data_IF_362729428019
#
_entry.id   IF_362729428019
#
_cell.length_a   1.000
_cell.length_b   1.000
_cell.length_c   1.000
_cell.angle_alpha   90.00
_cell.angle_beta   90.00
_cell.angle_gamma   90.00
#
_symmetry.space_group_name_H-M   'P 1'
#
loop_
_entity.id
_entity.type
_entity.pdbx_description
1 polymer ?
#
# COMPACT_ATOMS: atom_id res chain seq x y z
N UNK A 1 20.55 12.89 16.56
CA UNK A 1 21.37 13.40 14.76
C UNK A 1 20.97 12.50 14.07
N UNK A 2 19.93 13.00 13.37
CA UNK A 2 19.30 12.68 11.82
C UNK A 2 20.51 12.59 11.11
N UNK A 3 20.80 11.22 10.52
CA UNK A 3 21.96 11.26 9.76
C UNK A 3 20.85 10.40 8.67
N UNK A 4 20.39 11.51 7.47
CA UNK A 4 20.19 10.90 6.35
C UNK A 4 18.72 10.63 5.57
N UNK A 5 18.29 12.12 5.76
CA UNK A 5 17.01 12.82 4.60
C UNK A 5 17.36 13.71 3.54
N UNK A 6 18.36 13.25 3.17
CA UNK A 6 19.64 13.64 1.99
C UNK A 6 20.34 12.65 1.45
N UNK A 7 19.85 11.45 0.92
CA UNK A 7 20.82 10.82 0.05
C UNK A 7 20.48 10.97 -1.14
N UNK A 8 21.28 11.61 -2.01
CA UNK A 8 21.86 11.75 -3.23
C UNK A 8 20.48 11.66 -4.40
N UNK A 9 20.17 13.10 -4.77
CA UNK A 9 20.52 13.78 -5.94
C UNK A 9 21.73 13.48 -6.53
N UNK A 10 22.30 12.09 -6.89
CA UNK A 10 23.42 11.88 -7.91
C UNK A 10 23.24 12.58 -8.81
N UNK A 11 24.04 13.58 -8.95
CA UNK A 11 24.20 14.11 -10.24
C UNK A 11 24.00 13.03 -11.32
N UNK A 12 23.22 12.68 -12.24
CA UNK A 12 23.19 12.19 -13.12
C UNK A 12 23.09 12.88 -14.28
N UNK A 13 23.29 12.65 -15.46
CA UNK A 13 23.03 12.89 -16.84
C UNK A 13 22.08 12.34 -17.36
N UNK A 14 21.34 12.31 -17.47
CA UNK A 14 20.17 11.25 -18.24
C UNK A 14 20.50 11.73 -19.60
N UNK A 15 20.71 10.60 -20.55
CA UNK A 15 20.90 10.76 -21.88
C UNK A 15 19.61 11.09 -22.48
N UNK A 16 18.65 10.48 -22.14
CA UNK A 16 17.26 11.26 -22.88
C UNK A 16 16.45 12.18 -21.49
N UNK A 17 15.13 12.77 -22.61
CA UNK A 17 14.13 13.58 -21.89
C UNK A 17 13.00 12.22 -21.68
N UNK A 18 12.27 12.47 -20.45
CA UNK A 18 11.11 11.74 -20.12
C UNK A 18 9.93 11.98 -19.18
N UNK A 19 8.92 11.54 -19.82
CA UNK A 19 7.76 12.07 -18.46
C UNK A 19 6.88 10.67 -18.54
N UNK A 20 6.35 10.30 -17.64
CA UNK A 20 5.45 9.39 -16.98
C UNK A 20 4.23 9.75 -16.75
N UNK A 21 2.68 9.94 -17.33
CA UNK A 21 1.67 9.56 -17.11
C UNK A 21 0.77 8.06 -16.81
N UNK A 22 0.08 8.60 -15.89
CA UNK A 22 -0.90 7.38 -15.45
C UNK A 22 -2.30 7.55 -15.72
N UNK A 23 -3.43 6.83 -16.67
CA UNK A 23 -4.62 6.83 -16.62
C UNK A 23 -5.40 5.70 -15.92
N UNK A 24 -6.30 5.68 -15.21
CA UNK A 24 -6.74 6.88 -14.14
C UNK A 24 -5.20 7.22 -13.53
N UNK A 25 -5.38 8.56 -12.88
CA UNK A 25 -4.39 9.02 -11.89
C UNK A 25 -4.32 8.49 -10.40
N UNK A 26 -5.34 7.96 -9.88
CA UNK A 26 -5.57 7.15 -8.53
C UNK A 26 -5.68 5.71 -9.23
N UNK A 27 -4.42 4.95 -8.18
CA UNK A 27 -4.52 3.26 -8.65
C UNK A 27 -5.37 2.42 -7.64
N UNK A 28 -5.99 1.45 -8.31
CA UNK A 28 -6.65 0.99 -7.56
C UNK A 28 -6.35 -0.94 -7.34
N UNK A 29 -5.59 -1.43 -6.75
CA UNK A 29 -4.98 -3.05 -6.33
C UNK A 29 -6.11 -3.38 -7.47
N UNK A 30 -5.45 -4.85 -8.26
CA UNK A 30 -6.18 -5.87 -9.03
C UNK A 30 -6.25 -5.29 -10.12
N UNK A 31 -6.39 -3.81 -10.45
CA UNK A 31 -6.91 -3.28 -11.98
C UNK A 31 -5.74 -3.43 -12.53
N UNK A 32 -5.95 -3.06 -13.84
CA UNK A 32 -5.23 -2.71 -15.06
C UNK A 32 -4.80 -1.15 -14.97
N UNK A 33 -3.81 -1.03 -14.23
CA UNK A 33 -2.96 0.45 -14.57
C UNK A 33 -2.53 0.49 -15.95
N UNK A 34 -2.86 1.34 -16.54
CA UNK A 34 -2.71 2.41 -18.41
C UNK A 34 -1.30 2.90 -17.79
N UNK A 35 -0.25 3.78 -18.70
CA UNK A 35 0.05 4.84 -18.73
C UNK A 35 0.68 5.04 -19.90
N UNK A 36 1.08 6.34 -20.27
CA UNK A 36 2.29 6.45 -21.24
C UNK A 36 3.57 7.32 -20.82
N UNK A 37 4.57 6.34 -21.85
CA UNK A 37 5.70 7.18 -21.10
C UNK A 37 6.24 8.19 -22.49
N UNK A 38 5.71 9.56 -22.19
CA UNK A 38 6.85 10.62 -23.43
C UNK A 38 8.21 10.76 -23.17
N UNK A 39 8.92 10.12 -24.15
CA UNK A 39 10.13 10.41 -24.35
C UNK A 39 11.00 10.72 -25.35
N UNK A 40 11.53 11.96 -25.20
CA UNK A 40 12.51 12.22 -26.27
C UNK A 40 13.80 12.19 -26.39
N UNK A 41 14.87 12.31 -27.88
CA UNK A 41 16.34 11.70 -27.19
C UNK A 41 16.79 13.32 -27.95
N UNK A 42 17.52 14.34 -27.32
CA UNK A 42 18.10 15.33 -27.14
C UNK A 42 19.63 15.34 -27.81
N UNK A 43 20.05 14.32 -27.80
CA UNK A 43 21.69 13.78 -28.13
C UNK A 43 21.78 13.65 -29.39
N UNK A 44 22.87 13.82 -29.89
CA UNK A 44 23.41 12.88 -31.39
C UNK A 44 23.56 11.93 -32.01
N UNK A 45 23.42 11.30 -30.83
CA UNK A 45 23.30 9.39 -30.52
C UNK A 45 21.93 8.89 -30.89
N UNK A 46 22.08 7.70 -31.82
CA UNK A 46 21.25 6.61 -31.39
C UNK A 46 21.24 5.98 -30.12
N UNK A 47 19.99 6.51 -29.44
CA UNK A 47 19.26 5.83 -28.20
C UNK A 47 18.31 4.42 -28.66
N UNK A 48 18.68 2.98 -27.82
CA UNK A 48 17.95 1.90 -28.10
C UNK A 48 17.52 1.40 -26.56
N UNK A 49 16.37 1.92 -26.50
CA UNK A 49 15.35 1.44 -25.18
C UNK A 49 15.02 0.19 -24.89
N UNK A 50 15.09 -0.74 -23.94
CA UNK A 50 14.64 -2.29 -23.80
C UNK A 50 13.77 -2.49 -23.12
N UNK A 51 13.87 -1.57 -21.49
CA UNK A 51 12.72 -1.86 -20.32
C UNK A 51 12.94 -0.13 -19.97
N UNK A 52 11.38 -0.37 -19.32
CA UNK A 52 10.98 0.64 -18.38
C UNK A 52 10.40 -0.03 -17.34
N UNK A 53 11.54 -0.29 -15.94
CA UNK A 53 11.02 -0.66 -14.62
C UNK A 53 10.22 0.71 -13.91
N UNK A 54 9.54 -0.08 -13.18
CA UNK A 54 8.49 0.88 -12.47
C UNK A 54 8.88 -0.32 -11.00
N UNK A 55 9.52 0.76 -10.15
CA UNK A 55 9.35 0.03 -8.83
C UNK A 55 8.46 0.86 -7.96
N UNK A 56 7.58 0.21 -7.38
CA UNK A 56 6.31 1.03 -6.49
C UNK A 56 7.18 0.71 -4.42
N UNK A 57 7.18 1.91 -4.10
CA UNK A 57 7.51 2.18 -3.07
C UNK A 57 6.49 2.97 -1.96
N UNK A 58 6.76 2.60 -0.57
CA UNK A 58 6.04 2.46 0.55
C UNK A 58 6.69 3.16 1.74
N UNK A 59 6.20 3.31 2.83
CA UNK A 59 6.84 3.55 4.43
C UNK A 59 5.60 2.56 5.28
N UNK A 60 6.63 2.49 6.30
CA UNK A 60 6.07 1.73 7.52
C UNK A 60 6.41 1.81 8.49
N UNK A 61 5.14 1.79 9.70
CA UNK A 61 6.18 2.02 11.27
C UNK A 61 6.74 0.76 11.99
N UNK A 62 7.87 0.49 11.92
CA UNK A 62 8.59 -0.45 12.84
C UNK A 62 8.98 -0.34 14.42
N UNK A 63 8.44 -0.65 15.10
CA UNK A 63 8.29 -0.94 16.53
C UNK A 63 9.35 -2.19 17.03
N UNK A 64 10.52 -1.29 17.96
CA UNK A 64 11.25 -2.05 18.54
C UNK A 64 10.49 -3.15 19.82
N UNK A 65 11.09 -3.86 20.01
CA UNK A 65 10.69 -4.81 21.43
C UNK A 65 10.74 -3.65 22.49
N UNK A 66 11.63 -2.66 22.97
CA UNK A 66 11.71 -1.54 23.83
C UNK A 66 10.58 -0.20 23.17
N UNK A 67 10.03 -0.42 22.20
CA UNK A 67 8.46 0.72 21.85
C UNK A 67 9.17 1.23 21.23
N UNK A 68 10.02 1.78 20.60
CA UNK A 68 10.60 2.75 19.77
C UNK A 68 10.01 2.56 18.45
N UNK A 69 9.67 3.66 17.84
CA UNK A 69 9.01 3.49 16.29
C UNK A 69 10.30 4.10 15.56
N UNK A 70 10.14 3.99 14.17
CA UNK A 70 11.26 3.73 13.28
C UNK A 70 10.36 3.80 11.71
N UNK A 71 10.42 4.92 10.85
CA UNK A 71 9.54 4.57 9.71
C UNK A 71 10.98 3.68 8.68
N UNK A 72 10.58 2.70 7.66
CA UNK A 72 11.17 1.25 7.16
C UNK A 72 10.30 1.69 5.84
N UNK A 73 10.77 1.74 4.77
CA UNK A 73 10.68 2.04 3.73
C UNK A 73 10.41 0.19 2.70
N UNK A 74 9.54 0.23 2.18
CA UNK A 74 9.01 -1.30 1.69
C UNK A 74 8.69 -1.61 0.14
N UNK A 75 9.04 -2.18 -0.75
CA UNK A 75 9.04 -2.20 -2.23
C UNK A 75 7.98 -2.90 -2.38
N UNK A 76 6.96 -2.47 -2.82
CA UNK A 76 5.39 -3.12 -2.74
C UNK A 76 5.46 -3.75 -4.31
N UNK A 77 5.77 -3.37 -5.92
CA UNK A 77 5.41 -4.17 -6.51
C UNK A 77 7.04 -3.83 -7.54
N UNK A 78 7.85 -4.34 -8.53
CA UNK A 78 8.84 -4.21 -9.35
C UNK A 78 7.88 -4.87 -10.86
N UNK A 79 7.95 -3.55 -11.30
CA UNK A 79 6.76 -4.29 -13.14
C UNK A 79 8.28 -3.80 -14.16
N UNK A 80 8.77 -4.31 -14.52
CA UNK A 80 9.34 -4.44 -15.80
C UNK A 80 8.40 -4.25 -17.09
N UNK A 81 8.48 -3.27 -17.90
CA UNK A 81 7.97 -2.91 -19.29
C UNK A 81 8.59 -3.24 -20.19
N UNK A 82 8.46 -4.22 -21.32
CA UNK A 82 9.24 -4.54 -22.12
C UNK A 82 9.13 -3.08 -23.37
N UNK A 83 10.75 -2.57 -23.87
CA UNK A 83 10.24 -1.43 -24.67
C UNK A 83 11.13 -2.13 -25.93
N UNK A 84 11.07 -2.09 -27.15
CA UNK A 84 11.45 -1.82 -28.55
C UNK A 84 11.71 -0.89 -29.17
N UNK A 85 12.10 0.35 -28.90
CA UNK A 85 12.21 1.53 -29.27
C UNK A 85 13.86 1.81 -29.75
N UNK A 86 13.64 2.36 -31.02
CA UNK A 86 15.17 3.28 -31.48
C UNK A 86 14.91 4.64 -31.16
N UNK A 87 15.31 5.37 -30.79
CA UNK A 87 15.46 6.79 -30.31
C UNK A 87 16.23 7.46 -31.21
N UNK A 88 16.27 7.89 -33.12
CA UNK A 88 17.30 8.44 -33.50
C UNK A 88 17.46 10.47 -32.87
N UNK A 89 18.64 10.91 -33.27
CA UNK A 89 18.39 12.28 -32.74
C UNK A 89 17.75 13.43 -32.87
N UNK A 90 16.97 13.95 -31.67
CA UNK A 90 15.43 14.85 -32.04
C UNK A 90 14.70 14.12 -32.06
N UNK A 91 14.38 12.84 -31.93
CA UNK A 91 12.94 11.77 -31.74
C UNK A 91 12.10 12.13 -30.82
N UNK A 92 10.82 12.39 -30.59
CA UNK A 92 10.08 12.07 -29.79
C UNK A 92 8.94 10.92 -30.22
N UNK A 93 8.56 10.45 -28.98
CA UNK A 93 7.79 9.34 -28.74
C UNK A 93 6.79 9.09 -27.51
N UNK A 94 6.09 8.46 -28.27
CA UNK A 94 4.56 8.00 -26.75
C UNK A 94 4.71 6.76 -26.92
N UNK A 95 5.02 6.09 -25.69
CA UNK A 95 4.72 4.68 -25.27
C UNK A 95 3.40 4.09 -24.67
N UNK A 96 2.65 3.75 -24.84
CA UNK A 96 1.67 3.33 -24.03
C UNK A 96 2.12 1.60 -23.61
N UNK A 97 1.90 1.63 -22.18
CA UNK A 97 1.98 0.58 -21.19
C UNK A 97 0.63 0.08 -20.53
N UNK A 98 0.76 -1.11 -20.01
CA UNK A 98 -0.22 -1.55 -19.03
C UNK A 98 0.61 -2.29 -18.04
N UNK A 99 0.02 -2.59 -16.72
CA UNK A 99 0.16 -3.85 -15.79
C UNK A 99 -0.97 -4.11 -14.91
N UNK A 100 -0.82 -4.51 -14.18
CA UNK A 100 -1.72 -4.98 -12.80
C UNK A 100 -1.20 -4.54 -11.59
N UNK A 101 -1.73 -3.95 -11.06
CA UNK A 101 -1.18 -3.80 -9.77
C UNK A 101 -1.62 -4.47 -8.75
N UNK A 102 -0.21 -5.11 -8.04
CA UNK A 102 -0.80 -6.65 -6.74
C UNK A 102 -1.58 -6.38 -5.94
N UNK A 103 -2.44 -7.33 -5.97
CA UNK A 103 -3.87 -6.99 -4.95
C UNK A 103 -3.08 -6.83 -3.42
N UNK A 104 -1.90 -6.93 -2.87
CA UNK A 104 -1.33 -6.67 -1.68
C UNK A 104 -1.01 -5.30 -1.53
N UNK A 105 -1.16 -4.09 -2.52
CA UNK A 105 -0.89 -2.61 -2.14
C UNK A 105 -1.35 -1.95 -1.69
N UNK A 106 -0.73 -1.67 -0.22
CA UNK A 106 -1.81 -1.22 0.59
C UNK A 106 -2.34 0.09 0.05
N UNK A 107 -3.22 1.16 0.57
CA UNK A 107 -3.87 2.44 0.51
C UNK A 107 -2.55 3.68 0.73
N UNK A 108 -2.75 4.55 -0.37
CA UNK A 108 -2.05 5.80 0.17
C UNK A 108 -2.56 6.69 1.33
N UNK A 109 -3.84 6.20 1.76
CA UNK A 109 -4.19 6.67 3.60
C UNK A 109 -3.10 6.27 4.86
N UNK A 110 -2.54 5.34 4.47
CA UNK A 110 -1.68 4.15 5.38
C UNK A 110 -0.37 5.20 4.72
N UNK A 111 0.02 5.64 3.96
CA UNK A 111 1.71 6.14 4.12
C UNK A 111 1.44 6.46 2.24
N UNK A 112 2.20 7.31 2.01
CA UNK A 112 2.47 7.96 0.98
C UNK A 112 3.19 6.52 -0.43
N UNK A 113 2.86 7.53 -1.51
CA UNK A 113 3.50 5.74 -2.39
C UNK A 113 4.94 7.09 -3.02
N UNK A 114 5.50 6.40 -3.37
CA UNK A 114 6.57 6.87 -4.56
C UNK A 114 6.83 5.80 -5.86
N UNK A 115 7.18 5.92 -6.99
CA UNK A 115 7.57 5.04 -8.03
C UNK A 115 8.77 5.64 -8.37
N UNK A 116 9.85 4.54 -8.14
CA UNK A 116 11.35 4.99 -8.89
C UNK A 116 10.91 4.40 -10.47
N UNK A 117 11.09 5.52 -11.54
CA UNK A 117 11.12 4.85 -12.91
C UNK A 117 12.08 4.72 -13.64
N UNK A 118 12.69 3.78 -13.96
CA UNK A 118 13.69 3.35 -15.01
C UNK A 118 13.91 3.00 -16.35
N UNK A 119 14.52 3.81 -17.07
CA UNK A 119 14.62 3.70 -18.48
C UNK A 119 15.97 2.85 -18.71
N UNK A 120 16.08 1.47 -19.18
CA UNK A 120 17.19 0.98 -19.57
C UNK A 120 17.75 0.69 -21.12
N UNK A 121 18.76 0.63 -21.73
CA UNK A 121 18.98 -0.04 -22.78
C UNK A 121 19.70 -1.36 -22.82
N UNK A 122 19.56 -0.93 -23.94
CA UNK A 122 20.13 -2.73 -24.33
C UNK A 122 21.33 -3.39 -24.24
N UNK A 123 21.96 -2.48 -23.64
CA UNK A 123 23.13 -2.99 -22.85
C UNK A 123 22.88 -3.02 -21.13
N UNK A 124 22.10 -2.95 -20.60
CA UNK A 124 21.52 -2.79 -19.20
C UNK A 124 22.22 -1.51 -18.85
N UNK A 125 22.17 -0.65 -19.53
CA UNK A 125 22.48 0.45 -19.09
C UNK A 125 21.99 1.35 -18.73
N UNK A 126 21.77 2.21 -17.71
CA UNK A 126 20.16 3.11 -16.88
C UNK A 126 20.72 4.63 -17.97
N UNK A 127 19.74 4.98 -18.42
CA UNK A 127 19.87 5.89 -19.41
C UNK A 127 18.84 7.11 -18.96
N UNK A 128 17.67 6.88 -17.98
CA UNK A 128 17.16 8.15 -17.54
C UNK A 128 16.38 7.24 -16.38
N UNK A 129 16.23 8.36 -15.42
CA UNK A 129 15.28 8.07 -13.86
C UNK A 129 15.13 9.26 -13.67
N UNK A 130 13.59 8.83 -13.27
CA UNK A 130 12.90 9.75 -12.10
C UNK A 130 12.42 9.56 -10.56
N UNK A 131 11.98 10.25 -9.70
CA UNK A 131 11.06 9.82 -8.86
C UNK A 131 9.53 10.12 -8.71
N UNK A 132 8.32 9.36 -9.34
CA UNK A 132 7.30 10.22 -9.48
C UNK A 132 6.96 10.16 -7.33
N UNK A 133 6.99 11.07 -7.10
CA UNK A 133 6.15 11.01 -5.70
C UNK A 133 4.38 11.33 -5.81
N UNK A 134 3.51 11.14 -4.58
CA UNK A 134 2.46 11.22 -4.55
C UNK A 134 1.32 10.44 -4.95
N UNK A 135 1.61 8.96 -5.70
CA UNK A 135 1.03 8.65 -6.02
C UNK A 135 -0.36 7.96 -5.30
N UNK A 136 -1.33 8.11 -5.78
CA UNK A 136 -2.44 7.67 -5.24
C UNK A 136 -2.90 6.28 -5.68
N UNK A 137 -3.43 5.66 -4.34
CA UNK A 137 -3.79 3.89 -4.43
C UNK A 137 -4.91 4.15 -3.62
N UNK A 138 -5.75 3.62 -4.22
CA UNK A 138 -7.71 4.44 -3.63
C UNK A 138 -7.22 2.24 -2.71
N UNK A 139 -8.22 1.81 -1.77
CA UNK A 139 -8.28 0.79 -1.08
C UNK A 139 -9.20 0.03 -2.24
N UNK A 140 -9.04 -1.57 -2.37
CA UNK A 140 -9.75 -2.37 -3.42
C UNK A 140 -11.19 -2.00 -2.90
N UNK A 141 -12.33 -2.01 -4.30
CA UNK A 141 -13.76 -2.15 -3.79
C UNK A 141 -14.16 -3.21 -2.58
N UNK A 142 -13.67 -3.79 -2.63
CA UNK A 142 -14.09 -5.24 -1.13
C UNK A 142 -13.68 -4.55 0.18
N UNK A 143 -12.36 -4.09 0.40
CA UNK A 143 -12.11 -3.04 1.64
C UNK A 143 -13.35 -2.02 1.91
N UNK A 144 -13.20 -1.09 0.43
CA UNK A 144 -14.06 -0.10 0.67
C UNK A 144 -15.79 -0.56 1.29
N UNK A 145 -16.15 -1.82 0.72
CA UNK A 145 -17.09 -2.22 1.20
C UNK A 145 -17.31 -2.27 2.92
N UNK A 146 -16.05 -3.33 2.97
CA UNK A 146 -15.59 -3.54 4.53
C UNK A 146 -15.90 -2.36 6.02
N UNK A 147 -14.63 -1.54 5.38
CA UNK A 147 -14.60 0.16 5.43
C UNK A 147 -16.45 0.73 5.77
N UNK A 148 -16.92 0.43 4.92
CA UNK A 148 -18.78 1.01 4.98
C UNK A 148 -19.15 -0.04 6.08
N UNK A 149 -18.91 -1.07 5.64
CA UNK A 149 -19.97 -2.09 6.97
C UNK A 149 -19.29 -2.10 8.06
N UNK A 150 -18.12 -1.43 8.67
CA UNK A 150 -17.41 -1.65 10.00
C UNK A 150 -18.39 0.09 11.01
N UNK A 151 -18.16 1.26 9.93
CA UNK A 151 -19.25 2.17 9.92
C UNK A 151 -20.36 2.22 10.20
N UNK A 152 -20.92 1.59 9.14
CA UNK A 152 -22.66 0.80 9.25
C UNK A 152 -22.79 0.17 11.05
N UNK A 153 -21.26 -0.53 11.77
CA UNK A 153 -21.13 -1.00 12.65
C UNK A 153 -21.43 -0.01 13.89
N UNK A 154 -21.09 0.89 13.84
CA UNK A 154 -20.95 2.27 14.82
C UNK A 154 -19.41 2.05 15.20
N UNK A 155 -18.56 2.08 13.93
CA UNK A 155 -16.72 2.70 13.92
C UNK A 155 -16.88 3.34 12.93
N UNK A 156 -16.56 4.43 13.78
CA UNK A 156 -16.87 5.56 12.42
C UNK A 156 -15.18 5.63 12.30
N UNK A 157 -14.27 5.40 10.67
CA UNK A 157 -12.67 5.92 10.51
C UNK A 157 -11.97 6.86 10.93
N UNK A 158 -11.05 6.92 11.81
CA UNK A 158 -10.26 7.82 12.22
C UNK A 158 -8.72 8.04 11.37
N UNK A 159 -8.09 6.93 11.79
CA UNK A 159 -6.97 6.86 10.94
C UNK A 159 -6.44 5.52 10.20
N UNK A 160 -5.17 5.68 9.46
CA UNK A 160 -4.75 4.32 8.47
C UNK A 160 -3.10 4.70 8.88
N UNK A 161 -2.54 3.44 9.13
CA UNK A 161 -1.48 3.62 9.09
C UNK A 161 -0.82 2.29 8.86
N UNK A 162 0.56 1.89 7.46
CA UNK A 162 1.51 1.15 7.66
C UNK A 162 2.03 0.74 8.95
N UNK A 163 2.28 -0.35 9.73
CA UNK A 163 2.79 -0.51 10.86
C UNK A 163 3.16 -2.24 10.95
N UNK A 164 4.28 -2.49 10.96
CA UNK A 164 4.68 -4.00 11.37
C UNK A 164 3.81 -5.19 11.57
N UNK A 165 3.29 -5.63 11.21
CA UNK A 165 2.98 -6.83 10.83
C UNK A 165 2.49 -7.63 12.86
N UNK A 166 1.85 -7.28 13.41
CA UNK A 166 2.44 -7.68 14.76
C UNK A 166 2.35 -9.63 14.96
N UNK A 167 1.96 -10.13 14.02
CA UNK A 167 2.01 -11.50 14.19
C UNK A 167 3.24 -12.25 13.32
N UNK A 168 4.27 -11.52 12.79
CA UNK A 168 5.15 -11.47 12.35
C UNK A 168 5.02 -12.30 11.20
N UNK A 169 4.15 -12.74 10.75
CA UNK A 169 4.33 -13.46 9.15
C UNK A 169 4.48 -12.53 8.28
N UNK A 170 5.71 -12.75 7.51
CA UNK A 170 5.77 -11.37 6.43
C UNK A 170 5.06 -12.25 4.67
N UNK A 171 3.88 -11.86 4.67
CA UNK A 171 2.87 -11.98 3.59
C UNK A 171 1.91 -10.76 2.89
N UNK A 172 2.57 -10.38 1.95
CA UNK A 172 3.70 -10.28 1.26
C UNK A 172 4.89 -9.24 1.73
N UNK A 173 4.60 -8.68 2.37
CA UNK A 173 5.45 -7.70 2.93
C UNK A 173 5.53 -7.74 4.71
N UNK A 174 6.50 -7.50 5.29
CA UNK A 174 6.34 -7.26 6.77
C UNK A 174 5.40 -6.43 7.92
N UNK A 175 4.33 -5.81 6.89
CA UNK A 175 3.99 -4.77 7.51
C UNK A 175 2.22 -4.79 7.09
N UNK A 176 0.90 -4.24 7.58
CA UNK A 176 -0.34 -4.51 6.99
C UNK A 176 -0.74 -2.95 7.66
N UNK A 177 -2.02 -2.53 6.85
CA UNK A 177 -2.56 -1.45 7.60
C UNK A 177 -3.49 -1.64 8.57
N UNK A 178 -3.25 -0.66 9.39
CA UNK A 178 -3.44 -0.70 10.54
C UNK A 178 -4.68 0.55 10.94
N UNK A 179 -6.04 0.09 10.76
CA UNK A 179 -7.16 0.66 10.98
C UNK A 179 -7.33 1.29 12.18
N UNK A 180 -7.59 2.48 12.82
CA UNK A 180 -8.39 3.18 13.54
C UNK A 180 -9.58 3.66 13.36
N UNK A 181 -10.61 2.94 14.35
CA UNK A 181 -11.86 3.37 14.51
C UNK A 181 -12.68 3.92 15.96
N UNK A 182 -13.42 5.47 15.51
CA UNK A 182 -13.83 5.95 16.53
C UNK A 182 -15.07 5.47 16.91
N UNK A 183 -15.46 4.75 18.17
CA UNK A 183 -16.48 3.82 18.69
C UNK A 183 -17.43 5.16 18.96
N UNK A 184 -18.48 4.42 18.20
CA UNK A 184 -20.09 5.82 18.20
C UNK A 184 -21.56 4.94 18.40
N UNK A 185 -22.33 5.70 19.15
CA UNK A 185 -23.35 4.58 19.33
C UNK A 185 -23.48 3.65 20.67
N UNK A 186 -23.77 2.64 20.47
CA UNK A 186 -23.89 1.51 21.93
C UNK A 186 -22.37 1.58 21.92
N UNK A 187 -21.29 1.64 21.34
CA UNK A 187 -19.84 1.44 21.38
C UNK A 187 -19.05 2.84 22.20
N UNK A 188 -19.65 3.89 22.27
CA UNK A 188 -19.05 5.36 22.46
C UNK A 188 -18.73 5.22 24.26
N UNK A 189 -19.22 4.46 24.58
CA UNK A 189 -19.43 4.35 26.40
C UNK A 189 -18.32 3.23 26.45
N UNK A 190 -17.66 2.53 25.52
CA UNK A 190 -17.38 0.67 26.09
C UNK A 190 -15.66 0.99 25.53
N UNK A 191 -15.90 1.54 24.27
CA UNK A 191 -14.17 2.01 23.79
C UNK A 191 -13.74 3.34 23.23
N UNK A 192 -12.46 3.57 23.82
CA UNK A 192 -12.04 4.62 23.63
C UNK A 192 -11.69 4.69 22.19
N UNK A 193 -11.07 3.71 21.69
CA UNK A 193 -10.36 3.52 19.81
C UNK A 193 -11.00 2.05 19.87
N UNK A 194 -11.19 1.12 18.94
CA UNK A 194 -11.08 0.05 18.44
C UNK A 194 -9.92 -0.10 16.95
N UNK A 195 -9.12 -0.84 17.15
CA UNK A 195 -8.08 -0.89 15.92
C UNK A 195 -8.31 -2.33 15.12
N UNK A 196 -7.69 -2.10 13.99
CA UNK A 196 -8.11 -3.50 13.37
C UNK A 196 -6.54 -3.48 12.38
N UNK A 197 -6.37 -4.53 11.85
CA UNK A 197 -5.27 -4.69 10.47
C UNK A 197 -6.34 -5.71 9.92
N UNK A 198 -5.92 -5.92 8.85
CA UNK A 198 -6.60 -6.58 7.64
C UNK A 198 -5.43 -7.53 6.89
N UNK A 199 -5.28 -8.60 7.05
CA UNK A 199 -4.26 -9.46 5.78
C UNK A 199 -5.34 -10.15 4.53
N UNK A 200 -4.48 -9.73 3.09
CA UNK A 200 -5.24 -10.05 2.48
C UNK A 200 -4.81 -11.20 2.18
N UNK A 201 -5.53 -12.79 1.49
CA UNK A 201 -5.16 -13.39 0.46
C UNK A 201 -6.02 -14.25 -0.54
N UNK A 202 -5.23 -14.72 -1.36
CA UNK A 202 -6.04 -15.21 -3.10
C UNK A 202 -7.78 -15.51 -2.75
N UNK A 203 -8.11 -16.17 -1.42
CA UNK A 203 -9.63 -16.35 -1.30
C UNK A 203 -10.44 -15.51 -0.58
N UNK A 204 -9.93 -15.02 0.44
CA UNK A 204 -10.09 -13.96 0.99
C UNK A 204 -9.50 -12.65 1.86
N UNK A 205 -9.73 -12.58 2.86
CA UNK A 205 -9.58 -11.49 3.89
C UNK A 205 -9.53 -12.18 5.38
N UNK A 206 -8.60 -12.16 6.05
CA UNK A 206 -8.29 -12.27 7.58
C UNK A 206 -8.41 -10.83 8.36
N UNK A 207 -9.42 -10.74 9.16
CA UNK A 207 -9.98 -9.27 10.60
C UNK A 207 -9.15 -10.07 11.25
N UNK A 208 -8.68 -8.77 11.97
CA UNK A 208 -7.89 -8.58 13.08
C UNK A 208 -8.38 -7.73 13.98
N UNK A 209 -9.08 -7.99 14.87
CA UNK A 209 -9.47 -6.65 16.23
C UNK A 209 -8.69 -6.44 17.14
N UNK A 210 -8.78 -5.14 17.59
CA UNK A 210 -7.78 -4.94 18.78
C UNK A 210 -8.46 -3.79 19.63
N UNK A 211 -9.21 -3.92 20.30
CA UNK A 211 -10.02 -3.11 21.76
C UNK A 211 -9.02 -2.63 22.47
N UNK A 212 -8.93 -1.20 22.21
CA UNK A 212 -7.82 -0.36 23.61
C UNK A 212 -9.01 0.15 24.38
N UNK A 213 -9.09 -0.87 25.74
CA UNK A 213 -9.47 0.52 26.98
C UNK A 213 -8.85 0.92 27.57
N UNK A 214 -7.14 0.91 27.58
CA UNK A 214 -6.39 1.45 28.71
C UNK A 214 -4.93 1.10 27.63
N UNK A 215 -3.90 2.43 27.75
CA UNK A 215 -2.69 2.99 27.66
C UNK A 215 -1.88 2.00 28.40
N UNK A 216 -1.85 0.72 28.14
CA UNK A 216 -0.65 -0.12 28.83
C UNK A 216 0.39 0.12 27.52
N UNK A 217 1.45 0.23 27.38
CA UNK A 217 2.51 0.21 26.85
C UNK A 217 2.80 -1.50 26.44
N UNK A 218 2.02 -2.62 25.47
CA UNK A 218 2.54 -3.74 24.86
C UNK A 218 2.96 -3.94 24.12
N UNK A 219 3.86 -4.99 24.25
CA UNK A 219 4.90 -5.72 23.59
C UNK A 219 4.16 -6.31 22.55
N UNK A 220 4.75 -6.21 21.21
CA UNK A 220 4.93 -6.65 20.00
C UNK A 220 3.82 -8.37 19.73
N UNK A 221 4.67 -8.90 21.38
CA UNK A 221 4.22 -10.28 21.44
C UNK A 221 2.74 -10.15 22.64
N UNK A 222 2.62 -9.51 23.26
CA UNK A 222 1.50 -9.31 23.76
C UNK A 222 0.30 -8.67 22.47
N UNK A 223 0.48 -7.94 22.05
CA UNK A 223 -0.62 -7.36 21.04
C UNK A 223 -0.82 -8.58 20.12
N UNK A 224 -0.18 -9.80 19.43
CA UNK A 224 -0.44 -10.54 18.87
C UNK A 224 -1.18 -11.40 18.82
N UNK A 225 -0.62 -11.75 20.17
CA UNK A 225 -1.51 -12.94 21.22
C UNK A 225 -3.28 -12.46 21.58
N UNK A 226 -3.34 -11.54 21.56
CA UNK A 226 -4.69 -10.43 21.92
C UNK A 226 -5.76 -10.69 20.57
N UNK A 227 -4.88 -9.79 19.53
CA UNK A 227 -5.31 -9.77 18.29
C UNK A 227 -5.15 -11.09 17.78
N UNK A 228 -4.56 -12.61 17.58
CA UNK A 228 -5.08 -13.85 16.83
C UNK A 228 -6.77 -14.10 18.00
N UNK A 229 -6.62 -14.02 19.07
CA UNK A 229 -8.12 -14.42 19.66
C UNK A 229 -9.28 -13.74 19.32
N UNK A 230 -9.29 -12.56 18.57
CA UNK A 230 -10.16 -11.62 18.01
C UNK A 230 -10.20 -11.55 16.36
N UNK A 231 -9.85 -12.38 15.98
CA UNK A 231 -9.88 -13.23 14.55
C UNK A 231 -11.00 -12.97 13.67
N UNK A 232 -11.61 -12.64 12.36
CA UNK A 232 -12.35 -13.40 11.60
C UNK A 232 -11.81 -13.62 10.18
N UNK A 233 -11.77 -14.40 9.75
CA UNK A 233 -11.81 -14.84 8.05
C UNK A 233 -13.45 -15.07 7.27
N UNK A 234 -12.65 -14.48 5.86
CA UNK A 234 -14.39 -13.72 5.29
C UNK A 234 -13.40 -14.20 3.36
N UNK A 235 -14.35 -15.05 2.68
CA UNK A 235 -14.04 -14.60 1.88
C UNK A 235 -14.12 -13.71 0.59
N UNK A 236 -13.77 -13.52 -0.38
CA UNK A 236 -14.31 -12.48 -1.68
C UNK A 236 -15.61 -12.16 -1.39
N UNK A 237 -16.64 -13.97 -1.53
CA UNK A 237 -17.90 -13.70 -2.21
C UNK A 237 -18.50 -13.58 -0.59
N UNK A 238 -17.66 -13.35 0.28
CA UNK A 238 -18.63 -12.93 1.40
C UNK A 238 -18.53 -11.66 1.56
N UNK A 239 -17.52 -10.89 1.25
CA UNK A 239 -17.61 -9.52 1.33
C UNK A 239 -18.47 -8.70 0.23
N UNK A 240 -18.45 -9.67 -1.28
CA UNK A 240 -19.49 -9.01 -1.89
C UNK A 240 -21.06 -8.56 -2.30
N UNK A 241 -21.18 -9.60 -1.19
CA UNK A 241 -22.87 -10.11 -0.81
C UNK A 241 -23.60 -9.42 -0.01
N UNK A 242 -22.99 -9.14 1.16
CA UNK A 242 -23.52 -9.56 2.30
C UNK A 242 -23.58 -7.52 3.34
N UNK A 243 -23.41 -6.80 3.06
CA UNK A 243 -22.35 -5.52 3.84
C UNK A 243 -23.55 -5.65 4.77
N UNK A 244 -24.63 -5.91 5.12
CA UNK A 244 -25.57 -6.20 6.57
C UNK A 244 -24.74 -7.30 7.42
N UNK A 245 -24.72 -8.17 6.85
CA UNK A 245 -24.09 -9.53 7.59
C UNK A 245 -22.54 -9.28 8.10
N UNK A 246 -21.92 -7.99 7.56
CA UNK A 246 -20.98 -8.27 7.30
C UNK A 246 -20.55 -7.01 8.80
N UNK A 247 -21.26 -5.75 9.44
CA UNK A 247 -21.67 -5.30 10.33
C UNK A 247 -22.56 -5.79 11.69
N UNK A 248 -23.15 -6.86 11.34
CA UNK A 248 -23.54 -7.70 12.22
C UNK A 248 -22.64 -8.59 13.19
N UNK A 249 -21.66 -9.62 12.00
CA UNK A 249 -20.64 -9.86 12.58
C UNK A 249 -19.43 -9.35 13.27
N UNK A 250 -19.92 -7.81 12.92
CA UNK A 250 -18.45 -6.84 13.17
C UNK A 250 -18.65 -6.88 14.87
N UNK A 251 -20.15 -6.22 14.97
CA UNK A 251 -20.62 -5.96 16.09
C UNK A 251 -20.68 -7.15 17.13
N UNK A 252 -20.65 -8.64 16.67
CA UNK A 252 -20.89 -10.03 17.42
C UNK A 252 -19.21 -10.41 17.93
N UNK A 253 -18.31 -9.66 17.28
CA UNK A 253 -16.93 -9.99 18.03
C UNK A 253 -16.57 -8.78 18.90
N UNK A 254 -17.34 -7.50 19.00
CA UNK A 254 -17.40 -6.68 19.77
C UNK A 254 -17.90 -7.15 20.70
N UNK A 255 -19.01 -7.74 20.94
CA UNK A 255 -20.29 -8.37 21.87
C UNK A 255 -19.40 -9.57 22.57
N UNK A 256 -18.59 -10.01 21.91
CA UNK A 256 -17.89 -11.19 22.58
C UNK A 256 -16.86 -10.78 23.64
N UNK A 257 -16.51 -9.69 22.92
CA UNK A 257 -15.78 -8.92 24.33
C UNK A 257 -16.09 -8.06 25.73
N UNK A 258 -17.62 -8.50 25.33
CA UNK A 258 -18.11 -8.30 26.25
C UNK A 258 -18.29 -9.12 27.75
N UNK A 259 -17.69 -9.98 27.71
CA UNK A 259 -18.40 -11.58 28.12
C UNK A 259 -16.75 -12.01 28.33
N UNK A 260 -15.58 -11.84 28.08
CA UNK A 260 -14.47 -12.25 28.16
C UNK A 260 -13.60 -11.48 29.32
#
# INVERSE_FOLDING_TARGET
>A
MSKWGNRFKKWFFSEIEAEITFDPAALIPKQTVTGTLHVSNPTTNVVRLQELTLTFLTTFKDITMEGNEFNREADIQEVPIPLSLVLEPGAKEDVPFSFELTMYAPSSAGAPYSIEATLWDKDIKRVWFDVIEHIEIEPMPELKRLLDATAHAGLEPMFVRNVIDPLGEERPYPFVEKYGFKPVGEWADEFEVVKSFWRLHEDGIDLYYWLDNIETQRTLESMATDVELRHRSLTWGQLEREQEQLGLGIQDTLRSHRSS
#
